data_IF_252306196299
#
_entry.id   IF_252306196299
#
_cell.length_a   1.000
_cell.length_b   1.000
_cell.length_c   1.000
_cell.angle_alpha   90.00
_cell.angle_beta   90.00
_cell.angle_gamma   90.00
#
_symmetry.space_group_name_H-M   'P 1'
#
loop_
_entity.id
_entity.type
_entity.pdbx_description
1 polymer ?
#
# COMPACT_ATOMS: atom_id res chain seq x y z
N UNK A 1 -12.39 14.18 -3.21
CA UNK A 1 -10.76 13.79 -3.16
C UNK A 1 -10.84 12.20 -3.58
N UNK A 2 -10.13 12.04 -5.07
CA UNK A 2 -9.98 11.10 -5.17
C UNK A 2 -9.02 10.00 -4.69
N UNK A 3 -9.72 8.55 -4.58
CA UNK A 3 -8.98 7.33 -4.36
C UNK A 3 -7.94 7.06 -5.50
N UNK A 4 -6.81 5.74 -5.70
CA UNK A 4 -6.23 5.93 -7.04
C UNK A 4 -6.93 5.95 -8.22
N UNK A 5 -6.72 6.43 -9.17
CA UNK A 5 -7.55 6.76 -10.93
C UNK A 5 -7.99 5.47 -10.99
N UNK A 6 -7.88 4.54 -10.48
CA UNK A 6 -8.98 2.89 -11.06
C UNK A 6 -9.75 2.50 -10.29
N UNK A 7 -10.22 3.31 -9.10
CA UNK A 7 -11.09 2.93 -8.17
C UNK A 7 -12.76 3.75 -8.15
N UNK A 8 -12.60 5.50 -8.53
CA UNK A 8 -13.55 6.06 -7.98
C UNK A 8 -14.95 5.11 -8.98
N UNK A 9 -15.93 5.04 -8.30
CA UNK A 9 -17.30 4.48 -8.94
C UNK A 9 -18.31 5.82 -8.74
N UNK A 10 -19.88 5.66 -8.97
CA UNK A 10 -20.66 6.37 -8.88
C UNK A 10 -20.93 5.49 -7.25
N UNK A 11 -21.01 4.66 -7.30
CA UNK A 11 -20.97 4.71 -5.71
C UNK A 11 -20.49 4.79 -4.69
N UNK A 12 -19.03 4.84 -4.75
CA UNK A 12 -18.19 5.67 -3.73
C UNK A 12 -18.15 7.36 -3.68
N UNK A 13 -18.40 7.62 -4.73
CA UNK A 13 -19.01 8.86 -5.14
C UNK A 13 -20.38 9.46 -4.34
N UNK A 14 -21.51 8.54 -3.95
CA UNK A 14 -22.92 8.80 -3.13
C UNK A 14 -22.03 8.44 -1.50
N UNK A 15 -20.83 7.24 -1.37
CA UNK A 15 -20.95 7.18 -0.06
C UNK A 15 -20.28 8.32 0.48
N UNK A 16 -19.31 9.62 0.14
CA UNK A 16 -18.76 10.23 0.01
C UNK A 16 -19.60 11.30 0.76
N UNK A 17 -20.44 11.47 -0.25
CA UNK A 17 -21.64 12.26 0.01
C UNK A 17 -22.33 12.23 1.18
N UNK A 18 -22.54 11.27 1.42
CA UNK A 18 -22.59 10.77 2.94
C UNK A 18 -22.23 11.05 4.21
N UNK A 19 -20.71 10.87 3.79
CA UNK A 19 -19.69 11.91 4.71
C UNK A 19 -19.95 13.00 4.73
N UNK A 20 -19.73 13.84 3.88
CA UNK A 20 -19.92 15.22 3.53
C UNK A 20 -20.75 15.78 4.03
N UNK A 21 -22.15 15.45 4.07
CA UNK A 21 -23.26 15.88 4.44
C UNK A 21 -23.24 15.16 6.57
N UNK A 22 -22.57 14.66 6.66
CA UNK A 22 -22.80 14.51 8.75
C UNK A 22 -22.31 15.50 9.06
N UNK A 23 -22.90 16.07 10.24
CA UNK A 23 -22.09 17.02 11.16
C UNK A 23 -21.12 16.28 11.46
N UNK A 24 -19.78 17.42 11.91
CA UNK A 24 -18.18 16.84 12.41
C UNK A 24 -18.50 16.05 13.39
N UNK A 25 -18.23 15.02 13.55
CA UNK A 25 -18.05 14.08 14.67
C UNK A 25 -18.73 12.91 14.63
N UNK A 26 -20.07 13.63 13.72
CA UNK A 26 -21.07 11.95 13.81
C UNK A 26 -20.43 10.53 13.61
N UNK A 27 -19.32 10.56 12.37
CA UNK A 27 -18.74 9.53 11.73
C UNK A 27 -18.07 8.62 12.91
N UNK A 28 -17.69 9.32 14.00
CA UNK A 28 -16.72 8.48 15.61
C UNK A 28 -18.01 7.79 16.05
N UNK A 29 -19.39 7.77 15.76
CA UNK A 29 -19.94 6.82 16.34
C UNK A 29 -20.52 5.79 15.55
N UNK A 30 -20.41 5.72 14.58
CA UNK A 30 -20.51 5.03 13.68
C UNK A 30 -19.91 3.40 13.92
N UNK A 31 -20.63 2.22 13.37
CA UNK A 31 -20.00 0.96 13.89
C UNK A 31 -18.11 0.37 13.75
N UNK A 32 -17.74 0.44 14.56
CA UNK A 32 -16.66 -0.21 14.67
C UNK A 32 -16.14 -1.25 13.46
N UNK A 33 -15.18 -1.68 12.71
CA UNK A 33 -15.13 -2.68 12.23
C UNK A 33 -14.98 -4.30 13.12
N UNK A 34 -15.55 -5.05 12.00
CA UNK A 34 -16.22 -6.41 13.01
C UNK A 34 -14.73 -7.09 12.92
N UNK A 35 -14.24 -8.05 14.07
CA UNK A 35 -13.66 -9.16 14.33
C UNK A 35 -12.71 -9.59 13.00
N UNK A 36 -14.14 -10.14 11.89
CA UNK A 36 -13.36 -10.49 10.59
C UNK A 36 -12.93 -9.75 9.69
N UNK A 37 -13.45 -8.19 9.88
CA UNK A 37 -12.81 -6.85 9.37
C UNK A 37 -11.24 -7.20 9.34
N UNK A 38 -11.07 -6.88 11.37
CA UNK A 38 -9.59 -6.86 11.94
C UNK A 38 -8.70 -7.46 11.40
N UNK A 39 -9.17 -9.27 11.17
CA UNK A 39 -8.57 -10.02 11.05
C UNK A 39 -8.27 -10.04 9.40
N UNK A 40 -8.96 -9.65 8.17
CA UNK A 40 -8.56 -9.11 7.20
C UNK A 40 -7.45 -8.10 6.85
N UNK A 41 -7.88 -7.04 7.84
CA UNK A 41 -6.65 -6.01 7.97
C UNK A 41 -5.19 -6.19 8.25
N UNK A 42 -5.60 -7.33 9.84
CA UNK A 42 -4.36 -8.48 9.68
C UNK A 42 -3.52 -8.89 9.02
N UNK A 43 -4.01 -9.51 8.66
CA UNK A 43 -3.68 -10.58 7.31
C UNK A 43 -3.13 -9.50 6.12
N UNK A 44 -3.89 -8.60 5.41
CA UNK A 44 -3.22 -7.91 4.74
C UNK A 44 -1.38 -7.03 5.64
N UNK A 45 -1.70 -6.37 6.32
CA UNK A 45 -0.86 -5.94 7.25
C UNK A 45 0.49 -7.17 7.22
N UNK A 46 0.10 -8.29 7.66
CA UNK A 46 1.41 -9.47 8.11
C UNK A 46 1.94 -9.45 6.55
N UNK A 47 0.81 -9.73 5.71
CA UNK A 47 1.55 -10.47 4.22
C UNK A 47 2.48 -8.95 3.44
N UNK A 48 2.36 -7.69 3.88
CA UNK A 48 2.97 -6.72 3.76
C UNK A 48 4.13 -6.65 4.22
N UNK A 49 4.58 -7.17 5.44
CA UNK A 49 5.74 -7.38 6.16
C UNK A 49 6.39 -8.27 5.51
N UNK A 50 6.16 -9.25 4.79
CA UNK A 50 6.47 -9.90 4.81
C UNK A 50 7.15 -10.05 3.27
N UNK A 51 6.43 -8.99 2.27
CA UNK A 51 6.78 -8.77 1.28
C UNK A 51 8.18 -7.34 1.66
N UNK A 52 7.91 -6.29 1.88
CA UNK A 52 8.29 -5.67 2.56
C UNK A 52 10.05 -6.34 2.96
N UNK A 53 10.08 -7.62 3.73
CA UNK A 53 11.64 -8.14 4.07
C UNK A 53 11.91 -8.47 2.73
N UNK A 54 11.06 -9.60 2.04
CA UNK A 54 11.72 -9.76 0.66
C UNK A 54 12.15 -8.99 -0.55
N UNK A 55 11.36 -7.45 -0.34
CA UNK A 55 12.51 -6.43 -1.07
C UNK A 55 13.43 -6.15 -0.41
N UNK A 56 13.76 -5.84 0.91
CA UNK A 56 14.87 -5.66 1.19
C UNK A 56 15.88 -6.82 1.52
N UNK A 57 15.88 -7.93 1.31
CA UNK A 57 16.56 -9.12 0.92
C UNK A 57 17.48 -8.97 -0.79
N UNK A 58 15.91 -8.54 -1.17
CA UNK A 58 16.32 -8.25 -2.62
C UNK A 58 17.14 -7.59 -2.97
N UNK A 59 17.37 -6.21 -2.52
CA UNK A 59 18.03 -4.96 -2.71
C UNK A 59 19.45 -5.12 -2.14
N UNK A 60 19.50 -5.86 -0.63
CA UNK A 60 20.81 -6.33 -0.13
C UNK A 60 21.57 -7.30 -1.37
N UNK A 61 21.00 -8.58 -1.66
CA UNK A 61 21.24 -9.24 -2.64
C UNK A 61 22.51 -8.17 -4.49
N UNK A 62 20.89 -7.05 -4.63
CA UNK A 62 21.61 -6.53 -5.82
C UNK A 62 23.05 -5.71 -5.56
N UNK A 63 22.86 -5.52 -4.25
CA UNK A 63 23.95 -4.25 -3.43
C UNK A 63 25.10 -5.38 -3.66
N UNK A 64 25.47 -6.22 -3.28
CA UNK A 64 26.54 -6.83 -3.47
C UNK A 64 26.71 -7.68 -4.36
N UNK A 65 25.70 -7.59 -5.25
CA UNK A 65 25.98 -8.29 -6.92
C UNK A 65 26.46 -7.16 -8.01
N UNK A 66 26.76 -5.65 -7.34
CA UNK A 66 27.31 -4.61 -7.77
C UNK A 66 25.81 -4.19 -8.62
N UNK A 67 25.06 -4.10 -8.84
CA UNK A 67 24.06 -4.30 -9.52
C UNK A 67 23.01 -3.14 -9.27
N UNK A 68 23.40 -2.11 -8.31
CA UNK A 68 22.73 -1.04 -7.54
C UNK A 68 23.89 0.15 -8.22
N UNK A 69 23.08 1.45 -8.68
CA UNK A 69 23.64 2.46 -9.41
C UNK A 69 23.97 3.71 -7.97
N UNK A 70 24.40 4.69 -8.14
CA UNK A 70 24.54 5.95 -7.63
C UNK A 70 23.18 6.68 -7.72
N UNK A 71 21.98 6.64 -6.40
CA UNK A 71 22.80 6.88 -5.41
C UNK A 71 22.89 5.85 -4.32
N UNK A 72 22.39 4.75 -4.36
CA UNK A 72 22.13 3.76 -3.77
C UNK A 72 22.89 2.78 -3.08
N UNK A 73 23.67 2.82 -3.84
CA UNK A 73 25.20 1.64 -4.08
C UNK A 73 25.23 1.91 -2.75
N UNK A 74 25.99 0.75 -1.50
CA UNK A 74 26.46 0.62 -0.73
C UNK A 74 25.65 1.47 0.45
N UNK A 75 24.37 1.44 0.19
CA UNK A 75 23.48 2.24 1.28
C UNK A 75 22.54 1.38 1.75
N UNK A 76 22.25 0.41 0.76
CA UNK A 76 20.91 -0.19 0.88
C UNK A 76 19.99 -0.37 2.03
N UNK A 77 21.29 -1.10 3.54
CA UNK A 77 21.01 -1.20 5.16
C UNK A 77 20.53 0.28 5.20
N UNK A 78 20.42 1.16 5.07
CA UNK A 78 20.31 2.21 5.65
C UNK A 78 19.02 3.02 4.63
N UNK A 79 18.53 2.89 3.81
CA UNK A 79 17.41 2.87 3.15
C UNK A 79 16.18 2.52 4.05
N UNK A 80 14.79 4.01 4.08
CA UNK A 80 13.33 3.36 4.58
C UNK A 80 12.91 2.32 3.14
N UNK A 81 11.87 1.88 3.66
CA UNK A 81 11.44 0.49 3.04
C UNK A 81 10.80 1.49 1.69
N UNK A 82 10.49 2.72 1.67
CA UNK A 82 9.77 3.32 -0.05
C UNK A 82 11.59 3.43 -0.84
N UNK A 83 12.57 3.62 -0.34
CA UNK A 83 13.43 3.79 -0.90
C UNK A 83 14.10 2.75 -1.46
N UNK A 84 13.96 1.26 -0.42
CA UNK A 84 14.22 -0.14 -1.07
C UNK A 84 13.55 -0.41 -2.69
N UNK A 85 12.34 0.04 -2.48
CA UNK A 85 11.74 -0.14 -3.91
C UNK A 85 12.17 0.30 -5.37
N UNK A 86 12.62 2.04 -5.09
CA UNK A 86 13.30 2.54 -5.63
C UNK A 86 14.68 2.22 -6.10
N UNK A 87 15.82 1.45 -5.01
CA UNK A 87 16.93 1.05 -5.46
C UNK A 87 16.46 0.19 -6.35
N UNK A 88 15.62 -1.17 -6.25
CA UNK A 88 15.56 -2.20 -6.48
C UNK A 88 15.68 -1.87 -8.09
N UNK A 89 14.29 -0.85 -8.28
CA UNK A 89 13.87 0.14 -9.60
C UNK A 89 14.30 0.51 -10.75
N UNK A 90 16.29 0.89 -9.70
CA UNK A 90 16.86 1.62 -11.09
C UNK A 90 17.59 0.80 -11.50
N UNK A 91 17.93 -0.28 -11.23
CA UNK A 91 18.64 -1.72 -12.06
C UNK A 91 18.04 -1.86 -13.64
N UNK A 92 18.69 -1.64 -14.57
CA UNK A 92 17.95 -2.07 -15.93
C UNK A 92 17.93 -3.69 -16.14
N UNK A 93 18.21 -4.49 -15.14
CA UNK A 93 17.74 -6.19 -15.35
C UNK A 93 16.19 -6.61 -15.56
N UNK A 94 15.66 -5.33 -15.09
CA UNK A 94 14.06 -5.80 -15.09
C UNK A 94 13.29 -5.88 -16.29
N UNK A 95 12.76 -6.90 -16.34
CA UNK A 95 11.74 -7.11 -17.39
C UNK A 95 10.28 -6.28 -17.03
N UNK A 96 9.74 -5.56 -18.16
CA UNK A 96 8.32 -5.05 -17.97
C UNK A 96 7.76 -5.70 -17.38
N UNK A 97 7.77 -6.74 -17.20
CA UNK A 97 6.65 -7.91 -16.02
C UNK A 97 6.98 -7.49 -15.08
N UNK A 98 8.08 -8.02 -14.49
CA UNK A 98 9.00 -7.51 -13.09
C UNK A 98 8.74 -6.05 -13.26
N UNK A 99 8.62 -4.89 -13.73
CA UNK A 99 8.31 -3.42 -13.38
C UNK A 99 6.60 -3.38 -13.29
N UNK A 100 5.78 -4.06 -13.85
CA UNK A 100 4.52 -4.20 -13.55
C UNK A 100 4.45 -4.52 -12.03
N UNK A 101 5.13 -6.21 -11.67
CA UNK A 101 4.90 -6.23 -10.53
C UNK A 101 5.33 -5.92 -9.34
N UNK A 102 6.00 -4.97 -9.42
CA UNK A 102 6.87 -4.18 -8.61
C UNK A 102 5.74 -2.49 -8.60
N UNK A 103 5.31 -1.78 -9.76
CA UNK A 103 4.06 -1.00 -10.02
C UNK A 103 2.58 -1.45 -8.97
N UNK A 104 2.56 -2.60 -9.40
CA UNK A 104 1.11 -3.41 -8.63
C UNK A 104 1.62 -3.49 -6.67
N UNK A 105 2.75 -3.89 -6.67
CA UNK A 105 3.07 -3.65 -4.50
C UNK A 105 3.22 -2.32 -4.57
N UNK A 106 3.54 -1.09 -5.12
CA UNK A 106 3.25 -0.05 -4.42
C UNK A 106 1.90 0.52 -4.60
N UNK A 107 0.95 0.23 -5.72
CA UNK A 107 -0.25 0.23 -5.00
C UNK A 107 -0.90 0.01 -4.16
N UNK A 108 -0.56 -1.67 -3.94
CA UNK A 108 -1.46 -1.96 -2.75
C UNK A 108 -0.56 -1.80 -1.41
N UNK A 109 0.54 -0.87 -1.60
CA UNK A 109 1.42 -0.72 -0.07
C UNK A 109 0.01 1.04 0.33
N UNK A 110 -0.29 1.71 -0.74
CA UNK A 110 -1.63 2.54 -0.03
C UNK A 110 -2.63 1.94 0.59
N UNK A 111 -3.17 0.83 0.22
CA UNK A 111 -4.14 -0.20 0.97
C UNK A 111 -3.56 -0.25 2.63
N UNK A 112 -2.19 -1.45 2.71
CA UNK A 112 -1.61 -1.61 3.83
C UNK A 112 -0.90 0.36 4.53
N UNK A 113 -1.33 1.06 3.96
CA UNK A 113 -0.61 2.65 4.99
C UNK A 113 -2.37 2.66 5.31
N UNK A 114 -3.48 3.13 4.52
CA UNK A 114 -4.73 3.14 5.00
C UNK A 114 -5.02 2.46 5.79
N UNK A 115 -5.04 0.80 6.07
CA UNK A 115 -4.88 0.31 6.96
C UNK A 115 -4.29 0.80 8.73
N UNK A 116 -2.67 0.68 8.15
CA UNK A 116 -2.16 0.68 9.36
C UNK A 116 -1.56 2.11 10.18
N UNK A 117 -2.69 3.31 9.46
CA UNK A 117 -2.37 4.64 10.20
C UNK A 117 -3.14 5.59 9.98
N UNK A 118 -4.59 4.94 9.31
CA UNK A 118 -5.83 5.60 9.43
C UNK A 118 -6.34 5.11 11.15
N UNK A 119 -7.67 5.78 11.76
CA UNK A 119 -8.83 5.54 12.31
C UNK A 119 -10.28 4.97 11.14
N UNK A 120 -10.24 4.15 11.77
CA UNK A 120 -11.49 3.19 10.29
C UNK A 120 -12.57 3.11 10.97
N UNK A 121 -13.69 3.15 10.44
CA UNK A 121 -15.24 2.77 11.15
C UNK A 121 -15.78 2.12 9.79
N UNK A 122 -16.75 1.48 9.63
CA UNK A 122 -17.24 0.85 9.21
C UNK A 122 -18.78 1.47 8.85
N UNK A 123 -19.63 2.03 7.24
CA UNK A 123 -20.93 2.65 7.19
C UNK A 123 -21.52 1.72 7.64
N UNK A 124 -22.71 2.47 8.06
CA UNK A 124 -23.84 1.74 9.04
C UNK A 124 -24.93 0.52 8.68
N UNK A 125 -25.19 1.36 6.90
CA UNK A 125 -26.13 0.57 6.10
C UNK A 125 -25.50 -0.12 4.71
N UNK A 126 -24.49 0.27 4.48
CA UNK A 126 -23.31 0.24 3.06
C UNK A 126 -22.03 -0.85 3.61
N UNK A 127 -21.89 -1.81 2.76
CA UNK A 127 -20.32 -2.42 2.55
C UNK A 127 -19.23 -1.72 2.20
N UNK A 128 -19.00 -1.03 3.07
CA UNK A 128 -17.99 0.35 3.12
C UNK A 128 -17.59 0.76 4.37
N UNK A 129 -15.88 0.93 4.25
CA UNK A 129 -15.56 1.60 5.58
C UNK A 129 -14.83 2.81 5.17
N UNK A 130 -14.80 3.73 5.89
CA UNK A 130 -14.29 5.30 6.11
C UNK A 130 -12.66 4.94 7.21
N UNK A 131 -11.97 5.67 6.32
CA UNK A 131 -10.75 5.77 7.05
C UNK A 131 -10.22 7.63 6.89
N UNK A 132 -9.99 7.42 8.10
CA UNK A 132 -9.87 8.89 8.94
C UNK A 132 -8.60 9.46 9.46
N UNK A 133 -7.90 10.21 9.20
CA UNK A 133 -6.51 10.65 9.28
C UNK A 133 -6.63 12.22 9.39
N UNK A 134 -5.24 12.87 10.53
CA UNK A 134 -5.54 14.20 10.91
C UNK A 134 -3.79 14.61 10.24
N UNK A 135 -3.10 13.69 10.09
CA UNK A 135 -1.88 13.39 9.41
C UNK A 135 -1.68 13.60 8.06
N UNK A 136 -1.51 14.58 7.59
CA UNK A 136 -1.42 15.38 6.01
C UNK A 136 -0.37 14.24 5.77
N UNK A 137 0.54 14.06 6.29
CA UNK A 137 1.81 13.23 5.79
C UNK A 137 1.03 11.99 5.08
N UNK A 138 0.49 11.59 5.87
CA UNK A 138 -0.28 9.93 5.37
C UNK A 138 -1.27 10.00 4.72
N UNK A 139 -2.17 11.32 4.47
CA UNK A 139 -2.70 11.01 3.60
C UNK A 139 -2.30 11.64 2.14
N UNK A 140 -1.04 12.39 1.98
CA UNK A 140 -0.17 12.35 1.02
C UNK A 140 0.07 11.60 0.47
N UNK A 141 0.81 10.25 1.45
CA UNK A 141 1.18 9.25 0.79
C UNK A 141 0.46 8.57 0.27
N UNK A 142 -0.83 8.16 0.47
CA UNK A 142 -1.75 7.05 0.15
C UNK A 142 -2.56 7.91 -1.53
N UNK A 143 -2.86 8.87 -0.84
CA UNK A 143 -3.58 9.88 -2.10
C UNK A 143 -2.92 10.54 -2.87
N UNK A 144 -1.74 10.87 -2.77
CA UNK A 144 -1.10 11.44 -3.30
C UNK A 144 -1.26 12.84 -3.66
N UNK A 145 -2.15 13.63 -2.94
CA UNK A 145 -2.57 14.73 -2.94
C UNK A 145 -2.22 15.58 -1.67
N UNK A 146 -2.14 16.69 -1.67
CA UNK A 146 -1.73 17.53 -0.36
C UNK A 146 -3.07 18.70 -0.11
N UNK A 147 -3.37 17.63 1.31
CA UNK A 147 -4.80 17.93 1.74
C UNK A 147 -4.73 19.73 1.76
N UNK A 148 -6.02 20.34 2.28
CA UNK A 148 -6.39 21.47 2.37
C UNK A 148 -6.10 21.54 4.03
N UNK A 149 -5.95 22.57 4.54
CA UNK A 149 -6.08 22.96 6.20
C UNK A 149 -7.52 22.60 6.77
N UNK A 150 -7.20 22.48 7.81
CA UNK A 150 -8.40 22.35 8.58
C UNK A 150 -9.79 21.39 8.43
N UNK A 151 -9.73 20.62 6.77
CA UNK A 151 -10.28 19.69 6.35
C UNK A 151 -10.23 18.28 7.42
N UNK A 152 -11.35 17.42 7.68
CA UNK A 152 -11.14 16.21 7.59
C UNK A 152 -10.87 15.80 6.58
N UNK A 153 -9.77 14.32 6.34
CA UNK A 153 -8.64 14.17 5.74
C UNK A 153 -9.29 12.75 5.72
N UNK A 154 -9.73 11.66 4.80
CA UNK A 154 -10.24 10.69 4.91
C UNK A 154 -10.36 9.95 3.44
N UNK A 155 -10.22 8.80 3.16
CA UNK A 155 -11.01 7.60 2.38
C UNK A 155 -11.75 6.47 2.48
N UNK A 156 -12.70 6.28 1.46
CA UNK A 156 -13.67 5.35 1.94
C UNK A 156 -13.57 4.16 0.51
N UNK A 157 -13.52 2.78 1.11
CA UNK A 157 -13.69 1.96 0.61
C UNK A 157 -14.30 0.97 0.93
N UNK A 158 -14.75 0.05 -0.40
CA UNK A 158 -15.84 -0.78 -0.15
C UNK A 158 -14.89 -2.08 0.02
N UNK A 159 -15.47 -2.73 1.67
CA UNK A 159 -15.08 -3.87 2.20
C UNK A 159 -14.90 -5.08 1.18
N UNK A 160 -15.10 -5.09 0.04
CA UNK A 160 -15.22 -5.91 -1.33
C UNK A 160 -13.66 -5.83 -1.85
N UNK A 161 -13.16 -5.11 -1.77
CA UNK A 161 -11.97 -4.18 -2.66
C UNK A 161 -10.82 -4.61 -1.63
N UNK A 162 -11.05 -4.47 -0.42
CA UNK A 162 -10.27 -4.96 0.85
C UNK A 162 -10.03 -6.68 0.81
N UNK A 163 -11.15 -7.26 0.66
CA UNK A 163 -10.99 -8.89 0.88
C UNK A 163 -10.34 -8.87 -0.58
N UNK A 164 -10.19 -8.38 -1.85
CA UNK A 164 -9.82 -8.96 -3.13
C UNK A 164 -8.79 -8.71 -3.23
N UNK A 165 -7.98 -7.56 -2.35
CA UNK A 165 -6.35 -7.38 -2.03
C UNK A 165 -5.80 -8.42 -1.94
N UNK A 166 -6.15 -9.10 -0.95
CA UNK A 166 -5.76 -10.27 0.05
C UNK A 166 -4.82 -11.24 -1.33
N UNK A 167 -5.74 -12.13 -2.09
CA UNK A 167 -4.80 -12.66 -3.04
C UNK A 167 -4.21 -12.14 -4.05
N UNK A 168 -4.50 -11.01 -4.24
CA UNK A 168 -3.22 -10.55 -5.38
C UNK A 168 -1.91 -10.21 -4.36
N UNK A 169 -1.92 -9.83 -3.08
CA UNK A 169 -0.69 -9.47 -2.02
C UNK A 169 0.10 -10.86 -2.05
N UNK A 170 -0.77 -12.04 -1.91
CA UNK A 170 -0.09 -13.09 -2.22
C UNK A 170 0.74 -13.58 -3.13
N UNK A 171 0.37 -13.32 -4.14
CA UNK A 171 0.77 -13.69 -5.09
C UNK A 171 1.82 -12.69 -5.84
N UNK A 172 2.05 -11.84 -5.37
CA UNK A 172 2.93 -10.76 -5.05
C UNK A 172 4.39 -11.14 -4.55
N UNK A 173 4.02 -11.59 -3.28
CA UNK A 173 4.62 -11.94 -2.27
C UNK A 173 5.58 -13.09 -2.50
N UNK A 174 4.40 -13.94 -3.27
CA UNK A 174 4.94 -16.10 -3.65
C UNK A 174 5.75 -15.32 -5.06
N UNK A 175 5.51 -14.31 -5.93
CA UNK A 175 6.69 -14.17 -6.90
C UNK A 175 7.80 -13.17 -6.43
N UNK A 176 7.43 -12.12 -5.01
CA UNK A 176 8.90 -11.29 -4.63
C UNK A 176 10.17 -12.40 -3.88
N UNK A 177 9.67 -13.53 -3.38
CA UNK A 177 10.31 -14.25 -2.61
C UNK A 177 11.22 -15.11 -3.29
N UNK A 178 11.03 -14.75 -4.52
CA UNK A 178 12.12 -15.98 -5.91
C UNK A 178 13.33 -15.14 -5.81
N UNK A 179 13.35 -13.29 -6.15
CA UNK A 179 13.73 -12.58 -6.88
C UNK A 179 15.60 -13.00 -5.74
N UNK A 180 15.42 -12.68 -4.56
CA UNK A 180 16.50 -12.97 -3.83
C UNK A 180 17.56 -13.75 -4.24
N UNK A 181 17.10 -15.11 -4.20
CA UNK A 181 17.74 -16.58 -4.72
C UNK A 181 18.08 -16.14 -6.49
N UNK A 182 17.47 -15.44 -7.51
CA UNK A 182 17.76 -16.22 -8.70
C UNK A 182 18.91 -14.50 -9.12
N UNK A 183 18.69 -13.48 -8.41
CA UNK A 183 19.82 -12.72 -8.09
C UNK A 183 21.43 -13.46 -7.65
N UNK A 184 21.04 -14.14 -6.28
CA UNK A 184 22.41 -14.28 -6.03
C UNK A 184 23.23 -15.71 -6.42
N UNK A 185 22.39 -15.95 -7.75
CA UNK A 185 22.90 -17.35 -8.34
C UNK A 185 23.61 -16.60 -9.57
N UNK A 186 25.17 -17.02 -9.68
CA UNK A 186 25.87 -16.35 -10.53
C UNK A 186 25.49 -16.44 -12.44
N UNK A 187 25.50 -15.83 -13.23
CA UNK A 187 25.01 -16.04 -14.33
C UNK A 187 25.94 -16.51 -15.59
N UNK A 188 25.39 -17.73 -15.62
CA UNK A 188 26.31 -18.36 -16.25
C UNK A 188 27.01 -17.76 -17.47
N UNK A 189 28.07 -17.42 -17.67
CA UNK A 189 28.36 -16.85 -19.09
C UNK A 189 28.91 -17.65 -20.26
#
# INVERSE_FOLDING_TARGET
MTLPRHSENEYLLGLRSIVDACEHGEYFYWPDPTDEDYAIFGKIMWLYTGLDFVLRMTAEAMDDGNMLESPFKGKVRSLSIKRTTDAILSSQIWTANHRFAFERINDRRRLRNLIGHFITKRFVEEDAFIFMTKSASDFKQVFDVEPEPDQMLYGVIETEQVRKAIPEIERLLRWAEKLPRDLSTPMST
#
